data_IF_114391134906
#
_entry.id   IF_114391134906
#
_cell.length_a   1.000
_cell.length_b   1.000
_cell.length_c   1.000
_cell.angle_alpha   90.00
_cell.angle_beta   90.00
_cell.angle_gamma   90.00
#
_symmetry.space_group_name_H-M   'P 1'
#
loop_
_entity.id
_entity.type
_entity.pdbx_description
1 polymer ?
#
# COMPACT_ATOMS: atom_id res chain seq x y z
N UNK A 1 72.00 28.42 -22.78
CA UNK A 1 72.35 27.56 -23.58
C UNK A 1 71.18 26.24 -23.80
N UNK A 2 70.83 25.90 -24.29
CA UNK A 2 69.88 25.05 -25.40
C UNK A 2 68.95 24.41 -25.02
N UNK A 3 67.51 24.69 -24.53
CA UNK A 3 66.69 24.70 -25.93
C UNK A 3 66.71 22.79 -26.65
N UNK A 4 65.07 22.45 -25.77
CA UNK A 4 64.72 21.54 -26.85
C UNK A 4 63.31 21.06 -25.93
N UNK A 5 62.11 21.66 -25.59
CA UNK A 5 60.95 21.02 -26.91
C UNK A 5 60.33 19.53 -26.13
N UNK A 6 58.74 19.47 -26.37
CA UNK A 6 57.79 20.31 -26.40
C UNK A 6 56.18 19.58 -26.00
N UNK A 7 55.42 20.68 -26.15
CA UNK A 7 54.17 19.96 -26.49
C UNK A 7 53.41 19.63 -24.96
N UNK A 8 52.59 20.59 -24.36
CA UNK A 8 51.73 20.43 -23.50
C UNK A 8 50.45 20.56 -24.35
N UNK A 9 49.51 19.98 -24.36
CA UNK A 9 48.46 19.75 -25.33
C UNK A 9 47.05 20.62 -24.48
N UNK A 10 46.45 21.39 -24.74
CA UNK A 10 45.49 22.53 -24.35
C UNK A 10 44.47 21.78 -23.83
N UNK A 11 44.00 22.88 -22.39
CA UNK A 11 43.30 22.91 -21.71
C UNK A 11 41.41 23.06 -22.33
N UNK A 12 40.84 22.06 -21.95
CA UNK A 12 39.27 22.00 -21.73
C UNK A 12 38.25 21.57 -21.10
N UNK A 13 37.80 22.87 -19.86
CA UNK A 13 36.75 23.57 -19.50
C UNK A 13 35.47 22.29 -19.17
N UNK A 14 34.81 21.94 -18.02
CA UNK A 14 33.74 21.96 -17.56
C UNK A 14 33.15 20.68 -16.89
N UNK A 15 32.80 20.56 -15.92
CA UNK A 15 31.70 19.34 -15.58
C UNK A 15 31.65 18.12 -15.82
N UNK A 16 32.04 17.32 -15.12
CA UNK A 16 31.66 16.04 -14.68
C UNK A 16 30.80 15.87 -12.98
N UNK A 17 29.28 15.50 -13.66
CA UNK A 17 28.73 15.86 -12.27
C UNK A 17 28.68 14.68 -11.42
N UNK A 18 28.40 14.63 -10.41
CA UNK A 18 28.80 13.50 -8.92
C UNK A 18 27.38 13.27 -9.01
N UNK A 19 27.58 11.94 -9.98
CA UNK A 19 26.06 10.54 -10.15
C UNK A 19 25.79 10.46 -8.62
N UNK A 20 25.02 10.88 -7.88
CA UNK A 20 24.21 10.92 -7.17
C UNK A 20 22.78 10.61 -7.29
N UNK A 21 22.51 8.49 -8.26
CA UNK A 21 21.47 8.23 -8.62
C UNK A 21 20.75 7.66 -7.46
N UNK A 22 19.98 8.71 -6.87
CA UNK A 22 19.15 8.62 -5.66
C UNK A 22 17.91 9.02 -6.80
N UNK A 23 17.29 8.17 -7.79
CA UNK A 23 16.28 8.95 -8.01
C UNK A 23 15.11 8.00 -8.65
N UNK A 24 14.49 7.18 -8.27
CA UNK A 24 13.11 6.82 -8.61
C UNK A 24 12.28 6.26 -7.82
N UNK A 25 11.58 7.13 -7.00
CA UNK A 25 10.52 6.91 -6.29
C UNK A 25 9.36 6.58 -7.97
N UNK A 26 8.83 5.25 -7.40
CA UNK A 26 8.02 5.10 -8.39
C UNK A 26 6.89 5.82 -7.92
N UNK A 27 6.44 6.68 -8.55
CA UNK A 27 5.17 7.77 -9.22
C UNK A 27 4.46 6.53 -9.55
N UNK A 28 3.39 5.86 -8.84
CA UNK A 28 2.38 4.64 -9.05
C UNK A 28 1.28 5.98 -9.48
N UNK A 29 1.32 6.17 -10.84
CA UNK A 29 0.21 6.62 -11.62
C UNK A 29 -0.45 6.00 -11.66
N UNK A 30 -1.18 5.30 -10.99
CA UNK A 30 -2.61 3.84 -10.74
C UNK A 30 -3.18 4.83 -11.92
N UNK A 31 -3.79 4.88 -13.04
CA UNK A 31 -4.65 5.26 -14.15
C UNK A 31 -6.22 4.34 -13.42
N UNK A 32 -7.60 5.05 -13.15
CA UNK A 32 -8.61 4.12 -12.41
C UNK A 32 -8.72 2.92 -13.23
N UNK A 33 -8.43 2.55 -14.10
CA UNK A 33 -8.72 1.79 -14.53
C UNK A 33 -8.00 0.67 -14.51
N UNK A 34 -6.79 0.46 -13.93
CA UNK A 34 -5.73 -0.52 -13.54
C UNK A 34 -6.65 -1.46 -12.84
N UNK A 35 -6.13 -2.83 -12.68
CA UNK A 35 -6.68 -3.60 -11.01
C UNK A 35 -5.27 -3.87 -10.59
N UNK A 36 -5.51 -3.40 -9.49
CA UNK A 36 -4.56 -3.57 -8.47
C UNK A 36 -4.39 -5.26 -7.45
N UNK A 37 -3.35 -5.36 -7.66
CA UNK A 37 -3.09 -6.79 -6.54
C UNK A 37 -2.43 -6.48 -5.39
N UNK A 38 -2.72 -6.76 -4.17
CA UNK A 38 -2.57 -6.58 -2.82
C UNK A 38 -3.24 -7.67 -1.93
N UNK A 39 -1.83 -7.98 -0.73
CA UNK A 39 -2.71 -8.54 0.44
C UNK A 39 -2.92 -7.33 1.15
N UNK A 40 -4.62 -7.60 1.98
CA UNK A 40 -4.91 -6.76 3.10
C UNK A 40 -6.33 -7.06 3.55
N UNK A 41 -6.71 -6.47 4.25
CA UNK A 41 -8.10 -6.56 5.36
C UNK A 41 -8.99 -6.57 4.58
N UNK A 42 -9.70 -7.13 4.04
CA UNK A 42 -11.23 -7.46 3.82
C UNK A 42 -12.44 -7.60 4.13
N UNK A 43 -13.14 -6.84 4.41
CA UNK A 43 -14.70 -6.58 4.99
C UNK A 43 -15.79 -6.67 4.47
N UNK A 44 -16.67 -7.30 4.69
CA UNK A 44 -18.34 -7.49 4.12
C UNK A 44 -18.94 -5.68 4.36
N UNK A 45 -18.42 -5.20 5.78
CA UNK A 45 -18.73 -3.93 5.37
C UNK A 45 -18.26 -2.85 6.08
N UNK A 46 -18.29 -1.77 5.98
CA UNK A 46 -17.68 -0.56 6.84
C UNK A 46 -17.29 -0.49 8.31
N UNK A 47 -18.64 -0.81 8.97
CA UNK A 47 -18.72 -0.26 10.55
C UNK A 47 -17.84 -2.65 11.00
N UNK A 48 -17.47 -3.20 10.29
CA UNK A 48 -16.64 -4.37 10.47
C UNK A 48 -15.14 -4.20 10.42
N UNK A 49 -14.82 -3.23 9.42
CA UNK A 49 -13.40 -2.31 9.24
C UNK A 49 -13.08 -1.61 9.86
N UNK A 50 -13.94 -0.92 10.57
CA UNK A 50 -14.08 0.05 11.69
C UNK A 50 -13.70 -0.51 13.06
N UNK A 51 -14.41 -1.41 13.10
CA UNK A 51 -14.22 -1.84 14.23
C UNK A 51 -13.02 -3.02 14.30
N UNK A 52 -12.60 -3.41 13.50
CA UNK A 52 -11.09 -3.86 13.00
C UNK A 52 -10.28 -2.85 13.65
N UNK A 53 -10.14 -1.43 13.12
CA UNK A 53 -9.26 -0.40 13.45
C UNK A 53 -9.23 -0.46 14.87
N UNK A 54 -10.70 -0.09 15.34
CA UNK A 54 -10.72 0.19 17.12
C UNK A 54 -9.69 -1.12 17.71
N UNK A 55 -9.98 -2.22 17.45
CA UNK A 55 -9.27 -3.32 18.11
C UNK A 55 -8.37 -3.68 17.72
N UNK A 56 -7.16 -3.31 16.64
CA UNK A 56 -5.61 -3.29 16.81
C UNK A 56 -5.22 -2.40 18.27
N UNK A 57 -4.23 -3.33 18.31
CA UNK A 57 -2.99 -3.16 19.30
C UNK A 57 -2.09 -1.90 18.71
N UNK A 58 -1.31 -1.30 19.64
CA UNK A 58 -0.45 -0.27 19.36
C UNK A 58 0.49 -1.33 18.10
N UNK A 59 0.84 -2.43 18.37
CA UNK A 59 1.75 -2.99 17.20
C UNK A 59 0.45 -4.16 15.93
N UNK A 60 0.16 -3.23 15.33
CA UNK A 60 -0.42 -3.75 14.31
C UNK A 60 -0.09 -4.92 13.65
N UNK A 61 0.30 -6.22 14.34
CA UNK A 61 0.54 -6.78 13.48
C UNK A 61 0.43 -8.24 14.71
N UNK A 62 0.57 -8.00 16.18
CA UNK A 62 0.79 -8.67 17.07
C UNK A 62 -0.60 -9.60 17.53
N UNK A 63 -1.66 -8.55 16.98
CA UNK A 63 -2.85 -9.27 17.21
C UNK A 63 -4.06 -9.73 16.19
N UNK A 64 -4.20 -9.33 14.45
CA UNK A 64 -4.19 -9.31 13.58
C UNK A 64 -5.77 -10.76 13.84
N UNK A 65 -5.00 -11.88 14.06
CA UNK A 65 -6.20 -13.04 14.32
C UNK A 65 -6.89 -13.01 15.42
N UNK A 66 -6.55 -12.17 16.16
CA UNK A 66 -7.56 -12.42 17.54
C UNK A 66 -8.88 -10.90 17.41
N UNK A 67 -8.01 -10.07 16.72
CA UNK A 67 -8.87 -9.31 16.15
C UNK A 67 -10.28 -9.71 14.99
N UNK A 68 -9.37 -10.47 14.41
CA UNK A 68 -10.54 -10.92 13.17
C UNK A 68 -11.51 -11.92 14.14
N UNK A 69 -10.77 -12.52 14.72
CA UNK A 69 -11.77 -13.61 15.19
C UNK A 69 -12.96 -12.60 16.18
N UNK A 70 -12.39 -11.38 16.84
CA UNK A 70 -13.65 -10.69 17.84
C UNK A 70 -14.87 -10.06 16.39
N UNK A 71 -14.31 -9.57 15.27
CA UNK A 71 -14.85 -9.02 14.54
C UNK A 71 -16.30 -10.09 14.40
N UNK A 72 -15.47 -10.99 13.15
CA UNK A 72 -16.67 -12.49 12.91
C UNK A 72 -17.24 -12.85 13.79
N UNK A 73 -17.18 -13.09 14.75
CA UNK A 73 -17.70 -13.37 16.26
C UNK A 73 -19.18 -12.39 16.40
N UNK A 74 -18.67 -11.04 16.76
CA UNK A 74 -19.70 -10.04 16.71
C UNK A 74 -20.53 -10.12 15.51
N UNK A 75 -20.08 -9.81 14.34
CA UNK A 75 -20.78 -9.97 13.07
C UNK A 75 -21.14 -11.59 12.90
N UNK A 76 -21.46 -12.44 13.72
CA UNK A 76 -21.93 -13.99 13.50
C UNK A 76 -21.54 -14.71 12.41
N UNK A 77 -20.64 -14.11 11.67
CA UNK A 77 -20.01 -14.29 10.62
C UNK A 77 -18.41 -15.20 10.76
N UNK A 78 -18.47 -16.46 10.62
CA UNK A 78 -16.73 -16.69 10.42
C UNK A 78 -16.05 -15.81 9.37
N UNK A 79 -16.09 -15.53 8.78
CA UNK A 79 -15.57 -14.56 7.63
C UNK A 79 -15.93 -13.19 7.24
N UNK A 80 -16.14 -12.74 8.16
CA UNK A 80 -17.33 -11.10 8.09
C UNK A 80 -15.84 -10.08 7.41
N UNK A 81 -14.66 -10.49 8.09
CA UNK A 81 -13.42 -9.88 8.11
C UNK A 81 -12.35 -11.50 7.93
N UNK A 82 -11.81 -10.69 6.27
CA UNK A 82 -10.44 -11.69 6.42
C UNK A 82 -9.14 -10.90 5.88
N UNK A 83 -7.87 -11.61 6.39
CA UNK A 83 -6.89 -10.85 5.44
C UNK A 83 -6.25 -11.88 4.42
N UNK A 84 -6.79 -10.92 3.22
CA UNK A 84 -6.95 -11.90 1.87
C UNK A 84 -5.57 -11.20 0.63
N UNK A 85 -5.11 -11.81 -0.09
CA UNK A 85 -4.63 -11.51 -1.41
C UNK A 85 -5.76 -11.44 -2.32
N UNK A 86 -5.79 -10.11 -2.71
CA UNK A 86 -7.15 -10.08 -4.14
C UNK A 86 -6.76 -9.29 -4.93
N UNK A 87 -7.53 -9.32 -5.89
CA UNK A 87 -6.92 -8.33 -7.84
C UNK A 87 -8.54 -7.30 -7.67
N UNK A 88 -8.26 -6.49 -7.01
CA UNK A 88 -9.43 -5.06 -6.71
C UNK A 88 -9.33 -3.98 -7.32
N UNK A 89 -9.97 -2.97 -8.02
CA UNK A 89 -10.26 -2.04 -7.86
C UNK A 89 -10.90 -1.17 -6.56
N UNK A 90 -9.70 0.13 -6.31
CA UNK A 90 -9.82 0.73 -4.78
C UNK A 90 -11.32 2.11 -5.62
N UNK A 91 -12.16 1.98 -4.77
CA UNK A 91 -12.77 2.97 -4.39
C UNK A 91 -12.80 4.19 -3.65
N UNK A 92 -14.09 4.83 -3.24
CA UNK A 92 -14.04 5.95 -2.55
C UNK A 92 -13.51 5.47 -1.18
N UNK A 93 -12.99 6.54 -0.56
CA UNK A 93 -12.76 6.28 1.01
C UNK A 93 -14.06 7.13 1.91
N UNK A 94 -14.71 5.88 2.43
CA UNK A 94 -16.01 6.25 3.12
C UNK A 94 -15.72 6.15 4.96
N UNK A 95 -14.52 6.00 5.27
CA UNK A 95 -13.83 6.84 7.19
C UNK A 95 -12.81 7.02 6.65
N UNK A 96 -12.63 7.73 7.73
CA UNK A 96 -11.25 8.11 8.36
C UNK A 96 -10.76 8.02 9.66
N UNK A 97 -10.50 7.22 10.72
CA UNK A 97 -9.73 6.91 12.38
C UNK A 97 -8.73 7.19 12.44
N UNK A 98 -8.04 8.06 13.94
CA UNK A 98 -7.31 7.94 14.49
C UNK A 98 -6.74 7.03 15.02
N UNK A 99 -5.97 6.57 15.42
CA UNK A 99 -5.12 4.99 16.29
C UNK A 99 -4.06 5.73 16.42
N UNK A 100 -3.69 5.80 17.18
CA UNK A 100 -2.20 5.79 17.68
C UNK A 100 -1.33 6.83 17.21
N UNK A 101 -1.84 8.03 17.08
CA UNK A 101 -1.17 8.82 16.53
C UNK A 101 -0.98 8.83 14.64
N UNK A 102 -1.63 7.92 14.63
CA UNK A 102 -1.98 7.41 12.80
C UNK A 102 -3.17 7.45 12.28
N UNK A 103 -3.54 8.13 10.49
CA UNK A 103 -4.77 8.32 10.54
C UNK A 103 -4.79 7.00 9.32
N UNK A 104 -6.03 5.97 9.94
CA UNK A 104 -6.40 4.94 9.07
C UNK A 104 -7.52 5.21 8.12
N UNK A 105 -7.21 5.18 6.80
CA UNK A 105 -8.65 5.03 6.22
C UNK A 105 -9.42 4.05 5.95
N UNK A 106 -10.51 4.30 5.94
CA UNK A 106 -11.87 2.79 5.52
C UNK A 106 -12.25 3.08 3.83
N UNK A 107 -11.55 2.23 2.99
CA UNK A 107 -12.19 2.14 1.65
C UNK A 107 -12.72 1.30 0.91
N UNK A 108 -13.54 1.71 0.07
CA UNK A 108 -14.31 0.53 -0.74
C UNK A 108 -12.97 0.06 -1.87
N UNK A 109 -13.68 -1.08 -1.94
CA UNK A 109 -12.53 -2.15 -2.94
C UNK A 109 -13.45 -2.84 -3.29
N UNK A 110 -13.66 -3.30 -4.86
CA UNK A 110 -14.27 -4.04 -5.72
C UNK A 110 -13.46 -4.80 -6.09
N UNK A 111 -13.89 -6.21 -5.07
CA UNK A 111 -13.10 -7.58 -5.63
C UNK A 111 -13.33 -8.08 -7.28
N UNK A 112 -12.40 -8.49 -7.90
CA UNK A 112 -12.37 -9.58 -9.17
C UNK A 112 -11.72 -11.15 -9.19
N UNK A 113 -10.73 -10.78 -8.15
CA UNK A 113 -9.97 -12.15 -8.01
C UNK A 113 -9.81 -11.87 -6.71
N UNK A 114 -9.45 -13.36 -6.33
CA UNK A 114 -8.63 -14.04 -4.79
C UNK A 114 -7.38 -14.62 -5.36
N UNK A 115 -6.66 -14.44 -4.33
CA UNK A 115 -5.39 -14.89 -4.05
C UNK A 115 -5.81 -16.53 -4.05
N UNK A 116 -4.88 -17.48 -4.81
CA UNK A 116 -5.13 -19.18 -4.46
C UNK A 116 -3.35 -19.94 -4.25
N UNK A 117 -3.10 -20.73 -3.96
CA UNK A 117 -2.04 -21.41 -4.07
C UNK A 117 -1.78 -21.28 -5.42
N UNK A 118 -2.29 -21.34 -6.40
CA UNK A 118 -2.29 -21.39 -8.13
C UNK A 118 -2.18 -20.68 -8.33
N UNK A 119 -2.03 -18.99 -8.09
CA UNK A 119 -2.47 -17.94 -8.83
C UNK A 119 -3.46 -16.92 -8.29
N UNK A 120 -3.74 -16.23 -8.75
CA UNK A 120 -5.40 -15.23 -8.86
C UNK A 120 -6.07 -16.01 -10.07
N UNK A 121 -7.21 -16.07 -9.11
CA UNK A 121 -8.38 -16.71 -9.65
C UNK A 121 -9.66 -15.30 -9.40
N UNK A 122 -10.44 -15.66 -11.00
CA UNK A 122 -11.25 -14.56 -11.04
C UNK A 122 -12.61 -14.76 -10.27
N UNK A 123 -13.70 -14.29 -9.60
CA UNK A 123 -14.76 -14.23 -8.76
C UNK A 123 -15.59 -13.25 -9.31
N UNK A 124 -16.96 -13.52 -9.01
CA UNK A 124 -17.72 -12.66 -9.16
C UNK A 124 -17.74 -11.21 -8.73
N UNK A 125 -17.71 -10.09 -9.68
CA UNK A 125 -17.17 -8.88 -8.53
C UNK A 125 -18.19 -8.38 -7.69
N UNK A 126 -17.59 -7.98 -6.25
CA UNK A 126 -18.19 -7.91 -5.44
C UNK A 126 -17.28 -6.55 -4.51
N UNK A 127 -18.29 -5.75 -4.08
CA UNK A 127 -17.99 -4.71 -3.14
C UNK A 127 -17.19 -5.46 -1.86
N UNK A 128 -16.47 -4.87 -1.42
CA UNK A 128 -16.10 -4.83 0.43
C UNK A 128 -15.27 -3.80 0.68
N UNK A 129 -15.15 -3.58 2.15
CA UNK A 129 -14.12 -2.67 2.69
C UNK A 129 -12.63 -3.15 3.19
N UNK A 130 -11.76 -1.93 2.76
CA UNK A 130 -10.52 -2.32 3.42
C UNK A 130 -9.76 -1.29 3.95
N UNK A 131 -8.94 -1.57 5.18
CA UNK A 131 -7.89 -0.08 5.57
C UNK A 131 -6.63 0.46 4.86
N UNK A 132 -6.43 1.34 5.49
CA UNK A 132 -5.23 1.72 4.49
C UNK A 132 -4.51 2.89 5.08
N UNK A 133 -3.43 2.64 6.34
CA UNK A 133 -2.78 3.55 7.40
C UNK A 133 -2.04 4.77 5.91
N UNK A 134 -2.85 6.17 6.05
CA UNK A 134 -1.95 7.17 5.24
C UNK A 134 -0.55 7.44 6.36
N UNK A 135 0.70 6.99 4.76
CA UNK A 135 1.93 7.82 5.18
C UNK A 135 2.20 8.61 5.51
N UNK A 136 2.44 9.17 6.58
CA UNK A 136 3.06 10.11 7.15
C UNK A 136 2.16 11.50 6.27
N UNK A 137 1.73 12.65 7.23
CA UNK A 137 1.25 13.53 7.08
C UNK A 137 2.84 14.35 7.49
N UNK A 138 3.97 14.68 6.69
CA UNK A 138 4.97 15.72 6.88
C UNK A 138 4.07 17.08 7.27
N UNK A 139 3.62 17.26 8.31
CA UNK A 139 2.99 18.71 8.15
C UNK A 139 4.52 19.64 8.36
#
# INVERSE_FOLDING_TARGET
>A
MKLCAGLVLATVLSCTVVANAKDKARTQTTTANEIMVGSGLICDTKQQAERFVSLMGDDASADIQNTLTTVNNEAGQSDACVVATVGFFPGQKVAELEKNGSVVNVIEVLVLAVGTPSGLKIVEPKMYYSVQQTKDRII
#
